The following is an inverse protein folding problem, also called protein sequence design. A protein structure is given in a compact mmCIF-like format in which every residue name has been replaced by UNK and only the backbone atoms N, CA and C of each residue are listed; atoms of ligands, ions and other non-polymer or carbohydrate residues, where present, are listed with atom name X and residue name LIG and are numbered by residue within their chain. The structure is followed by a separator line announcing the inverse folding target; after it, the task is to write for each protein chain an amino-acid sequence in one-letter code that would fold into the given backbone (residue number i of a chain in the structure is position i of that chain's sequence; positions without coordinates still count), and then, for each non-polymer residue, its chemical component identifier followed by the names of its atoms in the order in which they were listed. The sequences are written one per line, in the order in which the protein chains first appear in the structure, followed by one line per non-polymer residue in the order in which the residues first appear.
data_IF_329094967519
#
_entry.id   IF_329094967519
#
_cell.length_a   1.000
_cell.length_b   1.000
_cell.length_c   1.000
_cell.angle_alpha   90.00
_cell.angle_beta   90.00
_cell.angle_gamma   90.00
#
_symmetry.space_group_name_H-M   'P 1'
#
loop_
_entity.id
_entity.type
_entity.pdbx_description
1 polymer ?
#
# COMPACT_ATOMS: atom_id res chain seq x y z
N UNK A 1 26.09 14.71 15.49
CA UNK A 1 25.01 14.41 14.17
C UNK A 1 24.17 16.25 14.78
N UNK A 2 23.87 16.89 13.40
CA UNK A 2 23.46 18.09 13.15
C UNK A 2 21.80 17.81 13.80
N UNK A 3 21.54 18.16 14.86
CA UNK A 3 19.97 18.05 15.41
C UNK A 3 19.30 19.69 15.08
N UNK A 4 19.93 20.38 14.28
CA UNK A 4 19.38 21.77 13.71
C UNK A 4 18.35 21.32 12.54
N UNK A 5 18.11 20.46 12.01
CA UNK A 5 17.50 20.04 11.08
C UNK A 5 16.29 19.30 11.29
N UNK A 6 15.07 19.41 10.30
CA UNK A 6 13.84 18.54 11.37
C UNK A 6 14.31 17.10 10.62
N UNK A 7 14.19 16.04 11.54
CA UNK A 7 14.49 15.13 11.93
C UNK A 7 12.88 14.04 11.53
N UNK A 8 13.12 12.74 10.79
CA UNK A 8 11.85 11.95 10.65
C UNK A 8 12.01 11.05 12.24
N UNK A 9 11.26 11.13 12.80
CA UNK A 9 11.04 10.00 14.46
C UNK A 9 10.01 9.28 14.07
N UNK A 10 10.53 7.82 14.39
CA UNK A 10 9.84 6.67 14.34
C UNK A 10 9.53 6.41 15.87
N UNK A 11 7.80 5.97 16.24
CA UNK A 11 7.05 5.48 17.69
C UNK A 11 7.19 3.99 17.54
N UNK A 12 8.42 3.73 18.76
CA UNK A 12 8.71 2.40 18.78
C UNK A 12 7.21 1.60 19.35
N UNK A 13 7.03 0.41 18.64
CA UNK A 13 6.06 -0.29 19.19
C UNK A 13 6.11 -1.46 20.00
N UNK A 14 5.88 -1.93 20.99
CA UNK A 14 6.58 -2.99 21.29
C UNK A 14 5.88 -4.63 21.31
N UNK A 15 4.64 -4.04 20.66
CA UNK A 15 3.39 -5.12 19.96
C UNK A 15 3.07 -5.77 18.76
N UNK A 16 4.07 -4.79 18.25
CA UNK A 16 4.42 -5.00 16.98
C UNK A 16 5.47 -5.82 16.75
N UNK A 17 4.81 -6.94 15.53
CA UNK A 17 5.89 -7.75 14.98
C UNK A 17 5.98 -7.88 13.30
N UNK A 18 7.33 -8.04 13.14
CA UNK A 18 7.21 -8.27 11.50
C UNK A 18 6.10 -9.71 11.21
N UNK A 19 5.49 -9.04 9.65
CA UNK A 19 4.43 -10.38 9.34
C UNK A 19 4.97 -11.33 8.88
N UNK A 20 6.66 -11.36 8.30
CA UNK A 20 7.69 -12.76 8.11
C UNK A 20 7.57 -13.65 9.41
N UNK A 21 7.68 -12.99 10.24
CA UNK A 21 7.73 -13.96 11.31
C UNK A 21 6.78 -14.73 12.20
N UNK A 22 5.58 -13.52 11.84
CA UNK A 22 4.02 -14.56 12.32
C UNK A 22 3.93 -15.14 11.38
N UNK A 23 4.24 -15.02 9.61
CA UNK A 23 3.90 -16.56 8.65
C UNK A 23 4.34 -17.76 9.22
N UNK A 24 5.78 -17.85 10.16
CA UNK A 24 6.03 -19.37 10.38
C UNK A 24 5.10 -20.14 11.62
N UNK A 25 4.63 -18.72 12.66
CA UNK A 25 3.60 -19.47 13.63
C UNK A 25 2.00 -20.01 12.89
N UNK A 26 2.09 -18.95 12.52
CA UNK A 26 0.17 -18.93 11.51
C UNK A 26 -0.12 -20.29 10.43
N UNK A 27 0.86 -20.67 9.76
CA UNK A 27 0.75 -21.85 8.94
C UNK A 27 0.19 -22.62 9.30
N UNK A 28 -1.42 -23.10 8.82
CA UNK A 28 -2.21 -23.68 9.31
C UNK A 28 -3.24 -23.72 10.70
N UNK A 29 -2.76 -22.75 11.24
CA UNK A 29 -3.45 -22.51 12.45
C UNK A 29 -4.81 -21.64 12.56
N UNK A 30 -5.66 -21.83 12.12
CA UNK A 30 -7.16 -21.73 11.86
C UNK A 30 -7.50 -20.62 13.03
N UNK A 31 -7.28 -21.04 14.34
CA UNK A 31 -7.76 -20.44 15.64
C UNK A 31 -7.22 -19.08 15.64
N UNK A 32 -5.70 -19.29 15.77
CA UNK A 32 -5.21 -17.87 15.70
C UNK A 32 -5.31 -16.67 14.60
N UNK A 33 -5.25 -17.57 13.14
CA UNK A 33 -5.67 -16.68 12.02
C UNK A 33 -7.29 -15.72 12.51
N UNK A 34 -7.94 -16.64 12.91
CA UNK A 34 -9.49 -16.50 13.39
C UNK A 34 -9.36 -14.96 14.27
N UNK A 35 -8.80 -14.75 14.46
CA UNK A 35 -8.66 -13.14 15.31
C UNK A 35 -8.26 -11.83 14.65
N UNK A 36 -7.73 -12.58 13.50
CA UNK A 36 -7.69 -11.08 12.43
C UNK A 36 -8.73 -10.91 11.56
N UNK A 37 -9.36 -10.05 12.27
CA UNK A 37 -11.07 -9.70 11.48
C UNK A 37 -10.92 -8.70 10.85
N UNK A 38 -10.21 -8.44 10.09
CA UNK A 38 -9.60 -7.21 9.32
C UNK A 38 -8.47 -7.67 7.69
N UNK A 39 -8.55 -9.10 8.10
CA UNK A 39 -7.74 -10.06 6.80
C UNK A 39 -7.67 -9.45 5.26
N UNK A 40 -8.69 -8.63 4.97
CA UNK A 40 -9.06 -8.03 3.95
C UNK A 40 -8.41 -7.00 3.40
N UNK A 41 -8.11 -5.93 4.75
CA UNK A 41 -7.36 -5.03 4.85
C UNK A 41 -6.01 -4.91 4.04
N UNK A 42 -5.67 -6.25 3.60
CA UNK A 42 -4.53 -6.26 2.95
C UNK A 42 -4.92 -6.12 1.30
N UNK A 43 -5.94 -6.59 1.02
CA UNK A 43 -6.42 -5.98 -0.55
C UNK A 43 -6.55 -4.15 -0.66
N UNK A 44 -6.59 -3.70 1.10
CA UNK A 44 -6.48 -1.84 0.83
C UNK A 44 -5.06 -1.77 0.48
N UNK A 45 -3.90 -2.63 1.49
CA UNK A 45 -2.56 -2.56 1.03
C UNK A 45 -2.10 -2.72 -0.13
N UNK A 46 -2.62 -3.63 -0.88
CA UNK A 46 -2.24 -4.36 -2.12
C UNK A 46 -2.84 -2.71 -3.38
N UNK A 47 -4.17 -2.49 -3.03
CA UNK A 47 -4.95 -1.51 -4.01
C UNK A 47 -4.11 -0.41 -4.37
N UNK A 48 -4.05 -0.08 -2.70
CA UNK A 48 -3.03 1.49 -2.46
C UNK A 48 -1.22 0.93 -3.22
N UNK A 49 -0.51 0.47 -2.99
CA UNK A 49 0.87 -0.30 -3.54
C UNK A 49 0.21 0.00 -5.74
N UNK A 50 -0.47 -0.44 -5.72
CA UNK A 50 -0.94 -0.56 -7.67
C UNK A 50 -0.81 1.18 -7.70
N UNK A 51 -1.96 1.75 -6.98
CA UNK A 51 -2.03 3.64 -7.31
C UNK A 51 -0.97 3.73 -7.02
N UNK A 52 -0.46 3.62 -5.94
CA UNK A 52 1.57 4.67 -5.77
C UNK A 52 2.28 4.14 -6.32
N UNK A 53 2.49 2.88 -7.32
CA UNK A 53 3.48 2.52 -7.71
C UNK A 53 4.39 1.82 -6.92
N UNK A 54 4.17 1.35 -5.88
CA UNK A 54 5.13 0.31 -4.77
C UNK A 54 5.76 -1.16 -4.63
N UNK A 55 6.63 -1.11 -5.25
CA UNK A 55 7.16 -1.93 -5.96
C UNK A 55 7.78 -2.44 -4.68
N UNK A 56 8.19 -2.04 -3.27
CA UNK A 56 9.40 -2.58 -2.88
C UNK A 56 8.16 -3.46 -1.70
N UNK A 57 6.64 -3.07 -1.71
CA UNK A 57 5.69 -4.22 -1.45
C UNK A 57 5.68 -5.65 -2.07
N UNK A 58 6.42 -6.48 -1.68
CA UNK A 58 5.99 -8.14 -2.44
C UNK A 58 6.68 -9.07 -1.84
N UNK A 59 6.62 -10.86 -2.40
CA UNK A 59 6.83 -11.48 -2.20
C UNK A 59 8.23 -11.73 -1.18
N UNK A 60 8.96 -11.10 -0.92
CA UNK A 60 10.49 -11.43 -0.71
C UNK A 60 10.70 -10.13 0.41
N UNK A 61 9.48 -9.36 0.35
CA UNK A 61 9.75 -7.81 1.13
C UNK A 61 8.30 -7.55 1.85
N UNK A 62 7.81 -7.68 2.69
CA UNK A 62 6.21 -7.30 2.82
C UNK A 62 5.68 -5.78 3.17
N UNK A 63 7.35 -5.78 4.42
CA UNK A 63 7.15 -4.02 4.41
C UNK A 63 5.27 -3.88 5.64
N UNK A 64 5.45 -4.80 6.30
CA UNK A 64 4.04 -4.86 6.96
C UNK A 64 4.65 -5.29 8.55
N UNK A 65 4.00 -4.68 9.55
CA UNK A 65 4.05 -5.04 10.98
C UNK A 65 2.51 -5.83 11.21
N UNK A 66 2.30 -6.89 12.33
CA UNK A 66 1.44 -6.71 12.59
C UNK A 66 1.51 -6.42 14.54
N UNK A 67 -0.10 -6.03 14.53
CA UNK A 67 -0.15 -5.67 15.94
C UNK A 67 -1.66 -5.71 16.18
N UNK A 68 -2.02 -6.30 17.36
CA UNK A 68 -3.36 -6.20 17.51
C UNK A 68 -4.04 -7.03 16.86
N UNK A 69 -3.67 -7.96 15.73
CA UNK A 69 -4.09 -8.44 14.95
C UNK A 69 -4.18 -7.84 13.83
N UNK A 70 -3.97 -6.66 13.57
CA UNK A 70 -3.81 -5.48 12.18
C UNK A 70 -3.21 -5.23 11.53
N UNK A 71 -3.24 -5.25 10.13
CA UNK A 71 -2.15 -5.07 9.11
C UNK A 71 -1.39 -4.06 9.32
N UNK A 72 -0.46 -2.94 9.69
CA UNK A 72 0.40 -1.93 9.77
C UNK A 72 1.25 -2.05 8.70
N UNK A 73 0.93 -1.19 7.38
CA UNK A 73 1.79 -1.28 6.07
C UNK A 73 3.14 -0.20 6.82
N UNK A 74 4.64 -0.61 6.69
CA UNK A 74 5.52 0.48 6.89
C UNK A 74 6.53 0.99 5.66
N UNK A 75 7.23 1.52 5.79
CA UNK A 75 8.23 2.11 4.54
C UNK A 75 8.09 2.15 3.29
N UNK A 76 7.43 3.77 2.77
CA UNK A 76 7.19 3.92 1.68
C UNK A 76 8.13 4.74 0.90
N UNK A 77 9.22 4.54 1.09
CA UNK A 77 10.28 5.82 1.23
C UNK A 77 10.88 5.09 -0.50
N UNK A 78 10.23 4.14 -1.55
CA UNK A 78 10.25 3.51 -2.78
C UNK A 78 9.09 4.06 -3.66
N UNK A 79 8.03 4.59 -3.37
CA UNK A 79 6.66 5.13 -3.49
C UNK A 79 6.87 5.66 -5.01
N UNK A 80 6.02 5.62 -6.00
CA UNK A 80 5.85 6.09 -7.17
C UNK A 80 7.72 5.91 -8.05
N UNK A 81 7.22 4.17 -8.25
CA UNK A 81 8.53 3.31 -9.41
C UNK A 81 9.65 3.89 -8.94
N UNK A 82 9.96 3.61 -7.11
CA UNK A 82 11.10 3.61 -6.62
C UNK A 82 11.46 5.35 -6.98
N UNK A 83 10.58 6.24 -6.15
CA UNK A 83 10.51 7.18 -6.18
C UNK A 83 10.80 8.19 -7.50
N UNK A 84 10.56 7.82 -8.35
CA UNK A 84 10.81 8.89 -10.26
C UNK A 84 9.61 9.28 -10.29
N UNK A 85 9.15 9.90 -9.25
CA UNK A 85 8.16 11.18 -9.43
C UNK A 85 8.70 12.16 -10.46
N UNK A 86 7.84 12.81 -11.00
CA UNK A 86 7.56 13.59 -12.92
C UNK A 86 8.25 12.65 -13.83
N UNK A 87 8.37 11.50 -14.11
CA UNK A 87 8.27 10.68 -14.79
C UNK A 87 7.48 9.81 -15.33
N UNK A 88 6.72 8.90 -16.17
CA UNK A 88 6.13 8.44 -16.66
C UNK A 88 6.37 6.91 -15.48
N UNK A 89 5.56 6.64 -14.83
CA UNK A 89 5.38 5.52 -13.86
C UNK A 89 5.17 4.21 -14.58
N UNK A 90 6.00 3.16 -14.56
CA UNK A 90 5.36 1.93 -14.89
C UNK A 90 4.40 1.15 -13.37
N UNK A 91 3.67 0.57 -13.78
CA UNK A 91 3.03 -0.53 -12.83
C UNK A 91 3.16 -1.44 -12.65
N UNK A 92 2.75 -1.96 -11.36
CA UNK A 92 3.67 -3.41 -10.96
C UNK A 92 2.76 -3.99 -11.46
N UNK A 93 4.20 -5.53 -11.37
CA UNK A 93 4.37 -6.50 -11.77
C UNK A 93 3.09 -7.56 -11.39
N UNK A 94 3.14 -8.87 -11.42
CA UNK A 94 2.87 -10.02 -10.54
C UNK A 94 3.51 -9.94 -9.69
N UNK A 95 5.45 -10.46 -10.07
CA UNK A 95 5.96 -10.27 -8.81
C UNK A 95 6.43 -9.43 -7.83
N UNK A 96 5.97 -7.84 -8.23
CA UNK A 96 6.50 -6.98 -7.74
C UNK A 96 4.85 -6.89 -6.56
N UNK A 97 4.07 -7.55 -6.14
CA UNK A 97 2.68 -7.20 -5.67
C UNK A 97 3.03 -8.32 -4.29
N UNK A 98 2.43 -7.42 -3.36
CA UNK A 98 2.36 -8.25 -2.27
C UNK A 98 0.97 -9.60 -2.14
N UNK A 99 0.19 -9.24 -2.97
CA UNK A 99 -0.93 -10.71 -3.11
C UNK A 99 -1.05 -11.44 -4.09
N UNK A 100 0.47 -11.79 -4.43
CA UNK A 100 1.55 -13.32 -4.71
C UNK A 100 1.95 -13.96 -3.49
N UNK A 101 2.24 -13.24 -2.49
CA UNK A 101 3.12 -13.81 -1.11
C UNK A 101 2.37 -14.57 -0.33
N UNK A 102 3.30 -15.26 0.01
CA UNK A 102 2.60 -16.63 1.02
C UNK A 102 2.07 -15.90 2.15
N UNK A 103 2.42 -14.68 2.54
CA UNK A 103 1.02 -13.52 3.51
C UNK A 103 0.06 -13.67 3.26
N UNK A 104 -0.50 -13.04 1.36
CA UNK A 104 -1.60 -13.21 0.92
C UNK A 104 -2.52 -14.50 1.21
N UNK A 105 -1.72 -15.52 1.00
CA UNK A 105 -1.93 -16.72 0.24
C UNK A 105 -2.89 -17.20 2.12
N UNK A 106 -2.02 -17.03 2.91
CA UNK A 106 -2.45 -17.02 4.47
C UNK A 106 -3.82 -16.82 4.85
N UNK A 107 -3.66 -15.27 4.61
CA UNK A 107 -4.47 -14.13 4.91
C UNK A 107 -5.91 -14.14 4.12
N UNK A 108 -5.63 -14.08 2.87
CA UNK A 108 -7.04 -13.98 1.78
C UNK A 108 -7.25 -15.48 1.47
N UNK A 109 -7.34 -16.22 2.26
CA UNK A 109 -8.04 -17.75 1.86
C UNK A 109 -9.85 -17.85 1.79
N UNK A 110 -10.35 -17.18 1.88
CA UNK A 110 -11.77 -17.01 1.80
C UNK A 110 -11.99 -16.22 0.30
N UNK A 111 -11.92 -16.82 -0.60
CA UNK A 111 -12.06 -16.81 -2.35
C UNK A 111 -12.87 -15.61 -2.60
N UNK A 112 -14.35 -16.63 -2.10
CA UNK A 112 -15.33 -15.33 -2.45
C UNK A 112 -15.70 -13.80 -1.95
N UNK A 113 -14.97 -14.57 -0.64
CA UNK A 113 -14.83 -12.93 0.60
C UNK A 113 -14.25 -12.01 -0.40
N UNK A 114 -12.66 -12.15 -0.29
CA UNK A 114 -11.83 -11.79 -1.42
C UNK A 114 -12.37 -10.76 -2.75
N UNK A 115 -13.35 -11.70 -3.46
CA UNK A 115 -13.77 -11.31 -4.62
C UNK A 115 -14.73 -10.30 -4.70
N UNK A 116 -16.12 -10.34 -3.12
CA UNK A 116 -16.34 -9.43 -3.03
C UNK A 116 -15.82 -7.82 -3.05
N UNK A 117 -15.20 -7.63 -1.66
CA UNK A 117 -14.11 -7.11 -0.81
C UNK A 117 -13.08 -6.97 -1.96
N UNK A 118 -12.85 -7.01 -2.73
CA UNK A 118 -12.01 -6.50 -4.05
C UNK A 118 -13.09 -5.71 -4.90
N UNK A 119 -14.01 -6.09 -5.31
CA UNK A 119 -15.30 -5.34 -6.17
C UNK A 119 -15.77 -3.97 -5.70
N UNK A 120 -16.07 -4.05 -4.53
CA UNK A 120 -16.34 -2.86 -3.59
C UNK A 120 -14.70 -1.86 -3.35
N UNK A 121 -13.76 -2.23 -3.06
CA UNK A 121 -12.90 -1.40 -2.74
C UNK A 121 -12.57 -0.72 -4.47
N UNK A 122 -12.52 -1.70 -5.68
CA UNK A 122 -12.63 -1.08 -6.78
C UNK A 122 -13.41 0.18 -7.36
N UNK A 123 -14.71 -0.42 -6.58
CA UNK A 123 -15.80 0.74 -6.53
C UNK A 123 -15.83 1.98 -6.16
N UNK A 124 -14.94 1.67 -5.09
CA UNK A 124 -15.32 2.89 -3.96
C UNK A 124 -13.69 4.11 -4.17
N UNK A 125 -12.49 2.93 -5.13
CA UNK A 125 -11.53 3.82 -5.80
C UNK A 125 -11.39 4.68 -5.74
N UNK A 126 -12.24 5.50 -6.96
CA UNK A 126 -12.25 6.78 -7.42
C UNK A 126 -12.82 7.96 -6.26
N UNK A 127 -13.32 7.27 -5.23
CA UNK A 127 -13.90 8.36 -3.88
C UNK A 127 -12.52 8.26 -2.99
N UNK A 128 -11.73 7.53 -2.84
CA UNK A 128 -10.60 7.49 -2.21
C UNK A 128 -9.56 8.45 -2.87
N UNK A 129 -9.37 8.28 -3.74
CA UNK A 129 -9.06 9.19 -4.90
C UNK A 129 -8.71 10.89 -4.79
N UNK A 130 -10.18 10.97 -4.70
CA UNK A 130 -10.74 12.33 -4.50
C UNK A 130 -10.59 12.95 -3.09
N UNK A 131 -10.85 11.94 -1.85
CA UNK A 131 -10.62 12.17 -0.75
C UNK A 131 -9.17 12.94 -0.54
N UNK A 132 -8.12 11.95 -1.28
CA UNK A 132 -6.93 12.02 -1.03
C UNK A 132 -6.22 13.53 -1.71
N UNK A 133 -6.79 13.95 -2.68
CA UNK A 133 -7.07 15.20 -3.38
C UNK A 133 -7.46 15.84 -2.55
N UNK A 134 -8.50 16.26 -2.11
CA UNK A 134 -9.13 17.17 -1.08
C UNK A 134 -7.96 17.50 0.09
N UNK A 135 -7.25 16.26 0.64
CA UNK A 135 -6.43 16.38 1.50
C UNK A 135 -5.10 16.87 1.35
N UNK A 136 -4.52 16.65 -0.17
CA UNK A 136 -3.17 16.92 -0.45
C UNK A 136 -2.43 17.85 -0.04
N UNK A 137 -3.39 19.37 -0.88
CA UNK A 137 -2.72 20.73 -0.05
C UNK A 137 -2.18 20.49 1.36
N UNK A 138 -2.63 19.78 2.46
CA UNK A 138 -2.61 19.75 3.85
C UNK A 138 -1.86 19.47 4.13
N UNK A 139 -1.19 17.84 3.30
CA UNK A 139 -0.28 17.12 3.50
C UNK A 139 0.84 17.87 3.49
N UNK A 140 1.13 18.45 2.20
CA UNK A 140 1.87 18.90 1.71
C UNK A 140 2.59 20.30 2.20
N UNK A 141 1.75 21.03 2.93
CA UNK A 141 1.98 22.11 3.70
C UNK A 141 2.72 21.37 5.27
N UNK A 142 2.36 20.57 5.68
CA UNK A 142 2.75 19.91 6.81
C UNK A 142 4.11 19.41 6.44
N UNK A 143 4.77 19.13 5.39
CA UNK A 143 6.14 19.03 5.19
C UNK A 143 7.35 20.23 5.68
N UNK A 144 8.63 19.74 6.40
CA UNK A 144 9.16 20.38 6.68
C UNK A 144 9.64 21.22 5.58
N UNK A 145 10.30 22.56 5.50
CA UNK A 145 10.62 23.65 4.14
C UNK A 145 11.97 22.77 3.86
N UNK A 146 12.46 22.10 4.43
CA UNK A 146 14.49 21.25 4.70
C UNK A 146 14.34 20.03 3.89
N UNK A 147 12.95 19.64 3.72
CA UNK A 147 12.74 18.24 2.71
C UNK A 147 12.06 18.56 1.47
N UNK A 148 11.92 19.92 1.31
CA UNK A 148 11.56 19.82 -0.50
C UNK A 148 11.39 21.73 -0.51
N UNK A 149 12.27 21.63 -1.27
CA UNK A 149 12.92 22.68 -1.99
C UNK A 149 11.51 23.61 -2.64
N UNK A 150 10.53 22.95 -3.48
CA UNK A 150 9.53 22.89 -4.39
C UNK A 150 8.19 22.13 -4.04
N UNK A 151 7.75 22.76 -2.65
CA UNK A 151 6.71 22.07 -2.43
C UNK A 151 5.06 22.42 -3.46
N UNK A 152 5.40 22.88 -4.42
CA UNK A 152 4.35 23.42 -5.37
C UNK A 152 4.28 22.52 -6.59
N UNK A 153 6.46 22.18 -7.26
CA UNK A 153 6.21 21.62 -7.98
C UNK A 153 5.75 19.98 -7.28
N UNK A 154 5.86 19.34 -6.21
CA UNK A 154 5.92 18.34 -5.46
C UNK A 154 4.66 17.80 -5.50
N UNK A 155 3.38 19.08 -5.33
CA UNK A 155 1.98 18.32 -5.16
C UNK A 155 1.55 18.70 -6.66
N UNK A 156 2.46 19.56 -7.57
CA UNK A 156 1.92 19.17 -9.27
C UNK A 156 1.89 18.34 -9.88
N UNK A 157 3.36 17.48 -9.30
CA UNK A 157 3.98 15.79 -10.12
C UNK A 157 2.99 14.81 -9.10
N UNK A 158 2.72 14.74 -8.35
CA UNK A 158 1.46 13.76 -7.28
C UNK A 158 0.17 13.95 -8.13
N UNK A 159 -0.27 15.24 -7.96
CA UNK A 159 -1.56 15.37 -8.92
C UNK A 159 -1.79 15.11 -10.08
N UNK A 160 -0.59 15.34 -11.25
CA UNK A 160 -0.95 14.91 -12.40
C UNK A 160 -0.04 13.27 -13.01
N UNK A 161 0.58 12.88 -11.95
CA UNK A 161 1.03 11.06 -12.15
C UNK A 161 0.11 10.28 -11.46
N UNK A 162 -0.72 10.44 -10.38
CA UNK A 162 -1.34 9.64 -9.78
C UNK A 162 -2.89 10.13 -9.21
N UNK A 163 -3.56 11.28 -9.19
CA UNK A 163 -4.40 11.93 -8.91
C UNK A 163 -5.59 12.20 -10.12
N UNK A 164 -4.89 13.15 -11.25
CA UNK A 164 -5.65 13.34 -12.11
C UNK A 164 -5.53 12.59 -13.17
N UNK A 165 -4.77 11.40 -13.31
CA UNK A 165 -4.31 11.06 -14.65
C UNK A 165 -5.38 9.59 -14.96
N UNK A 166 -6.30 9.93 -15.54
CA UNK A 166 -8.08 8.93 -15.84
C UNK A 166 -6.70 7.76 -16.46
N UNK A 167 -5.55 7.71 -17.33
CA UNK A 167 -5.14 6.70 -18.02
C UNK A 167 -4.21 5.43 -16.52
N UNK A 168 -3.81 6.14 -15.89
CA UNK A 168 -3.04 5.65 -14.68
C UNK A 168 -4.11 4.85 -13.51
N UNK A 169 -5.03 5.86 -13.56
CA UNK A 169 -5.95 5.16 -12.42
C UNK A 169 -7.36 4.40 -12.95
N UNK A 170 -7.28 4.00 -14.54
CA UNK A 170 -8.27 2.79 -15.05
C UNK A 170 -6.58 1.81 -15.14
N UNK A 171 -5.56 1.76 -15.51
CA UNK A 171 -4.44 1.18 -15.55
C UNK A 171 -4.68 0.50 -13.74
N UNK A 172 -4.54 1.23 -12.95
CA UNK A 172 -4.45 0.51 -11.48
C UNK A 172 -5.48 -0.01 -11.27
N UNK A 173 -6.35 -0.10 -11.45
CA UNK A 173 -7.80 -0.70 -11.89
C UNK A 173 -7.76 -2.00 -12.44
N UNK A 174 -7.34 -2.14 -13.65
CA UNK A 174 -7.24 -3.44 -14.44
C UNK A 174 -6.23 -4.18 -13.66
N UNK A 175 -5.38 -3.80 -13.61
CA UNK A 175 -3.85 -4.42 -13.14
C UNK A 175 -4.46 -5.33 -11.88
N UNK A 176 -4.90 -4.20 -10.50
CA UNK A 176 -5.57 -4.73 -9.36
C UNK A 176 -6.57 -6.52 -9.40
N UNK A 177 -7.18 -5.69 -10.48
CA UNK A 177 -8.41 -6.71 -10.99
C UNK A 177 -7.78 -8.12 -11.61
N UNK A 178 -7.26 -8.00 -12.91
CA UNK A 178 -6.67 -8.76 -13.18
C UNK A 178 -5.56 -9.74 -12.48
N UNK A 179 -4.77 -9.59 -11.17
CA UNK A 179 -4.15 -10.07 -10.24
C UNK A 179 -5.33 -10.53 -9.40
N UNK A 180 -6.15 -10.20 -8.94
CA UNK A 180 -7.39 -10.29 -8.11
C UNK A 180 -7.75 -11.73 -8.92
N UNK A 181 -8.37 -12.05 -9.98
CA UNK A 181 -8.71 -12.89 -10.50
C UNK A 181 -7.84 -13.92 -11.17
N UNK A 182 -6.73 -13.77 -10.90
CA UNK A 182 -5.34 -14.93 -10.78
C UNK A 182 -5.67 -15.58 -9.35
N UNK A 183 -5.19 -14.64 -8.65
CA UNK A 183 -5.38 -15.19 -7.19
C UNK A 183 -6.83 -15.76 -6.55
N UNK A 184 -7.78 -15.61 -7.07
CA UNK A 184 -9.08 -16.59 -6.43
C UNK A 184 -9.39 -17.90 -7.55
N UNK A 185 -8.66 -18.13 -8.80
CA UNK A 185 -8.69 -19.48 -9.46
C UNK A 185 -7.99 -20.35 -8.77
#
# INVERSE_FOLDING_TARGET
MDFEKPAFGLQYNNDAFDATNVLLGLKNDNYELGKFTNRLDLLKIALFDFWVANDDRNHNNYNILIADHMFIPIDHSTIFDGGRLGSPLAQLSEDDSILTSDLAFTFLNQKTKVEEEAFKLIQNFPTFVNDCNEILPAIIERLPEEWCDDKALLSENISSAIIKNDIWLNETITSFSQLIHKFIR
#
